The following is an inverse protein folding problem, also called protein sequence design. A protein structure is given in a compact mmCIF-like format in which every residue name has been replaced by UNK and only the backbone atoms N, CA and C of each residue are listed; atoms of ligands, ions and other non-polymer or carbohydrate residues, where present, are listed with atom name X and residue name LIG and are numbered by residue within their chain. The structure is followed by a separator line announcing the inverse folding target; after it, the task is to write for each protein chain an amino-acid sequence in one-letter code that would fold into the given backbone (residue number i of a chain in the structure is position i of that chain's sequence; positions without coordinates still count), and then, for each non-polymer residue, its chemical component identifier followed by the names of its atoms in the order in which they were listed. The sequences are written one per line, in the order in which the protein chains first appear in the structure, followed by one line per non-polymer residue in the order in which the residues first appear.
data_IF_864902163124
#
_entry.id   IF_864902163124
#
_cell.length_a   1.000
_cell.length_b   1.000
_cell.length_c   1.000
_cell.angle_alpha   90.00
_cell.angle_beta   90.00
_cell.angle_gamma   90.00
#
_symmetry.space_group_name_H-M   'P 1'
#
loop_
_entity.id
_entity.type
_entity.pdbx_description
1 polymer ?
#
# COMPACT_ATOMS: atom_id res chain seq x y z
N UNK A 1 25.87 -9.51 -30.50
CA UNK A 1 26.07 -9.62 -29.57
C UNK A 1 24.23 -9.23 -28.69
N UNK A 2 23.77 -10.00 -28.31
CA UNK A 2 22.61 -10.68 -27.73
C UNK A 2 22.09 -10.30 -27.19
N UNK A 3 20.92 -9.27 -27.11
CA UNK A 3 20.21 -8.41 -25.91
C UNK A 3 19.10 -9.24 -25.68
N UNK A 4 19.29 -9.76 -24.10
CA UNK A 4 18.28 -10.75 -23.79
C UNK A 4 17.41 -9.84 -23.36
N UNK A 5 16.32 -9.35 -23.66
CA UNK A 5 15.65 -8.63 -22.70
C UNK A 5 14.26 -9.96 -22.09
N UNK A 6 14.75 -9.97 -20.63
CA UNK A 6 13.88 -10.84 -19.44
C UNK A 6 12.33 -9.83 -19.30
N UNK A 7 11.65 -9.88 -20.59
CA UNK A 7 10.48 -9.00 -19.65
C UNK A 7 9.18 -9.95 -19.14
N UNK A 8 10.12 -9.97 -17.93
CA UNK A 8 9.32 -10.79 -16.76
C UNK A 8 9.42 -10.92 -15.16
N UNK A 9 9.70 -9.93 -15.10
CA UNK A 9 9.65 -9.12 -13.59
C UNK A 9 8.21 -8.22 -13.68
N UNK A 10 7.23 -9.07 -13.28
CA UNK A 10 6.58 -8.18 -13.01
C UNK A 10 7.13 -8.14 -11.61
N UNK A 11 7.13 -6.96 -11.02
CA UNK A 11 7.14 -6.62 -9.56
C UNK A 11 5.53 -7.39 -9.32
N UNK A 12 5.42 -8.11 -8.57
CA UNK A 12 3.81 -8.52 -8.58
C UNK A 12 4.54 -8.24 -7.09
N UNK A 13 4.22 -7.11 -6.38
CA UNK A 13 3.84 -6.51 -5.09
C UNK A 13 3.04 -7.68 -4.26
N UNK A 14 3.56 -8.55 -3.36
CA UNK A 14 3.29 -10.14 -2.76
C UNK A 14 1.86 -9.62 -2.20
N UNK A 15 2.25 -8.01 -1.58
CA UNK A 15 0.66 -8.12 -0.63
C UNK A 15 0.65 -6.85 -1.34
N UNK A 16 -0.48 -6.60 -2.14
CA UNK A 16 -0.96 -5.26 -2.28
C UNK A 16 -2.03 -4.94 -1.33
N UNK A 17 -1.82 -3.39 -1.25
CA UNK A 17 -2.79 -3.33 0.13
C UNK A 17 -3.79 -3.38 -0.43
N UNK A 18 -5.36 -3.76 0.49
CA UNK A 18 -6.68 -3.60 0.07
C UNK A 18 -7.29 -2.67 -0.70
N UNK A 19 -7.95 -3.23 -1.84
CA UNK A 19 -8.28 -2.35 -3.01
C UNK A 19 -9.31 -1.49 -2.43
N UNK A 20 -10.11 -1.42 -1.38
CA UNK A 20 -10.65 -0.34 -0.38
C UNK A 20 -10.10 0.87 0.14
N UNK A 21 -8.60 0.56 0.33
CA UNK A 21 -7.56 1.35 1.00
C UNK A 21 -6.98 2.43 -0.29
N UNK A 22 -7.08 2.17 -1.19
CA UNK A 22 -5.87 2.30 -2.37
C UNK A 22 -6.42 3.58 -2.75
N UNK A 23 -5.98 4.31 -2.82
CA UNK A 23 -5.85 5.93 -3.84
C UNK A 23 -6.47 6.70 -2.45
N UNK A 24 -6.93 6.28 -1.22
CA UNK A 24 -7.42 7.22 -0.02
C UNK A 24 -5.92 7.98 0.20
N UNK A 25 -6.55 9.22 0.99
CA UNK A 25 -5.99 10.00 1.43
C UNK A 25 -6.26 10.60 2.96
N UNK A 26 -5.53 11.05 3.75
CA UNK A 26 -5.92 11.83 5.00
C UNK A 26 -7.09 11.22 5.68
N UNK A 27 -8.23 12.32 5.41
CA UNK A 27 -9.10 11.68 6.53
C UNK A 27 -10.49 10.49 5.96
N UNK A 28 -9.96 10.02 4.72
CA UNK A 28 -10.94 9.17 4.16
C UNK A 28 -10.37 7.93 4.41
N UNK A 29 -8.60 8.04 4.20
CA UNK A 29 -8.12 7.14 4.54
C UNK A 29 -8.44 6.43 6.59
N UNK A 30 -8.51 7.51 6.90
CA UNK A 30 -8.17 6.55 8.70
C UNK A 30 -10.11 7.00 8.77
N UNK A 31 -10.98 6.82 7.96
CA UNK A 31 -12.18 6.73 7.98
C UNK A 31 -12.42 4.82 7.30
N UNK A 32 -11.57 4.79 6.34
CA UNK A 32 -12.09 3.83 6.11
C UNK A 32 -11.26 2.32 6.48
N UNK A 33 -9.84 3.08 7.19
CA UNK A 33 -9.22 1.80 7.99
C UNK A 33 -9.35 1.78 9.40
N UNK A 34 -9.83 3.20 10.25
CA UNK A 34 -9.52 3.13 11.29
C UNK A 34 -8.59 3.45 11.95
N UNK A 35 -7.46 3.62 11.28
CA UNK A 35 -6.59 3.91 11.60
C UNK A 35 -6.12 5.67 11.61
N UNK A 36 -5.43 6.79 13.39
CA UNK A 36 -5.32 7.28 13.11
C UNK A 36 -3.77 7.91 13.01
N UNK A 37 -3.78 8.97 12.08
CA UNK A 37 -2.30 9.33 11.39
C UNK A 37 -2.18 8.56 10.53
N UNK A 38 -2.72 8.12 9.36
CA UNK A 38 -2.50 7.53 7.98
C UNK A 38 -3.00 8.54 6.79
N UNK A 39 -1.95 8.34 6.11
CA UNK A 39 -1.75 9.80 5.44
C UNK A 39 -1.95 9.62 3.94
N UNK A 40 -1.57 8.47 3.32
CA UNK A 40 -1.87 7.96 1.73
C UNK A 40 -1.59 6.69 1.61
N UNK A 41 -2.14 6.09 0.97
CA UNK A 41 -1.83 4.89 -0.09
C UNK A 41 -2.01 5.19 -1.27
N UNK A 42 -0.86 4.55 -2.19
CA UNK A 42 -0.98 5.03 -3.45
C UNK A 42 -1.81 3.49 -4.44
N UNK A 43 -2.61 4.32 -5.62
CA UNK A 43 -3.65 3.78 -5.97
C UNK A 43 -3.08 2.15 -6.10
N UNK A 44 -1.88 2.28 -6.58
CA UNK A 44 -1.70 1.19 -6.98
C UNK A 44 -1.03 -0.14 -6.01
N UNK A 45 -1.26 0.00 -4.42
CA UNK A 45 -1.13 -0.40 -3.11
C UNK A 45 0.54 -1.09 -3.18
N UNK A 46 1.01 -0.27 -3.52
CA UNK A 46 2.52 -0.21 -3.55
C UNK A 46 3.51 0.73 -2.59
N UNK A 47 3.39 2.00 -2.14
CA UNK A 47 3.72 2.81 -1.70
C UNK A 47 2.36 3.67 -0.32
N UNK A 48 2.54 3.82 0.81
CA UNK A 48 2.04 4.25 1.82
C UNK A 48 2.70 5.45 2.87
N UNK A 49 2.18 6.33 3.17
CA UNK A 49 2.78 7.58 4.12
C UNK A 49 1.34 7.30 5.32
N UNK A 50 2.11 7.54 6.92
CA UNK A 50 1.73 7.73 7.86
C UNK A 50 2.35 8.70 8.18
N UNK A 51 1.63 9.72 9.51
CA UNK A 51 2.26 10.72 10.49
C UNK A 51 3.09 9.96 11.14
N UNK A 52 2.65 8.48 11.95
CA UNK A 52 3.45 7.90 12.54
C UNK A 52 4.26 6.27 12.26
N UNK A 53 4.58 5.92 12.73
CA UNK A 53 4.65 4.48 12.64
C UNK A 53 4.57 3.45 13.23
N UNK A 54 3.36 3.65 14.04
CA UNK A 54 2.76 3.00 14.32
C UNK A 54 1.14 2.86 13.27
N UNK A 55 0.73 3.91 12.83
CA UNK A 55 -0.26 3.60 11.76
C UNK A 55 -0.18 3.15 10.90
N UNK A 56 1.44 3.66 10.28
CA UNK A 56 2.05 2.28 8.94
C UNK A 56 1.90 1.14 9.48
N UNK A 57 2.59 0.73 10.54
CA UNK A 57 2.55 -0.66 10.60
C UNK A 57 1.17 -1.40 10.94
N UNK A 58 -0.18 -0.92 11.56
CA UNK A 58 -1.34 -0.94 11.17
C UNK A 58 -2.17 -1.32 10.07
N UNK A 59 -1.60 -0.91 9.04
CA UNK A 59 -1.79 -0.18 7.68
C UNK A 59 -1.28 -1.63 7.31
N UNK A 60 -0.10 -1.85 7.75
CA UNK A 60 0.89 -3.54 6.67
C UNK A 60 0.57 -4.62 7.58
N UNK A 61 -0.26 -4.70 8.86
CA UNK A 61 -0.98 -5.77 9.44
C UNK A 61 -2.31 -6.36 8.60
N UNK A 62 -2.93 -5.16 8.71
CA UNK A 62 -4.42 -5.22 8.17
C UNK A 62 -4.09 -5.57 6.37
N UNK A 63 -3.19 -5.13 5.67
CA UNK A 63 -2.53 -5.87 4.26
C UNK A 63 -2.35 -7.45 4.05
N UNK A 64 -1.30 -7.59 5.18
CA UNK A 64 -1.67 -8.98 6.05
C UNK A 64 -2.28 -9.97 6.04
N UNK A 65 -3.52 -9.66 6.32
CA UNK A 65 -4.24 -10.72 7.35
C UNK A 65 -5.56 -10.78 6.14
N UNK A 66 -5.97 -9.94 5.09
CA UNK A 66 -6.60 -10.10 3.53
C UNK A 66 -5.72 -11.45 2.38
#
# INVERSE_FOLDING_TARGET
MTAVKEKGSQFQSRLPFPKHLRGLRDEELEAESGIPGLVFVHATGFTCAGKTRDSVLRLFDLALEE
#
